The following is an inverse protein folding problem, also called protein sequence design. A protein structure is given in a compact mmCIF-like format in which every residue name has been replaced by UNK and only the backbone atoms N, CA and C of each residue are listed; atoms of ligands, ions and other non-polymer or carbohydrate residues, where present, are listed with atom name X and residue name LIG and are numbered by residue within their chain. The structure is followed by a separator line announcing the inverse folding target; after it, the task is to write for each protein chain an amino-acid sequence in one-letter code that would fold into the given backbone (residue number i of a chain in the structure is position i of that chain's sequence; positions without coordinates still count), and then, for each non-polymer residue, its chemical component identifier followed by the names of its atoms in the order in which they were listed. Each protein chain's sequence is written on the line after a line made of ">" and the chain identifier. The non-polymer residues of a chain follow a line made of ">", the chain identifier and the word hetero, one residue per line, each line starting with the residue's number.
data_IF_432257869238
#
_entry.id   IF_432257869238
#
_cell.length_a   1.000
_cell.length_b   1.000
_cell.length_c   1.000
_cell.angle_alpha   90.00
_cell.angle_beta   90.00
_cell.angle_gamma   90.00
#
_symmetry.space_group_name_H-M   'P 1'
#
loop_
_entity.id
_entity.type
_entity.pdbx_description
1 polymer ?
#
# COMPACT_ATOMS: atom_id res chain seq x y z
N UNK A 1 34.98 9.15 5.24
CA UNK A 1 34.95 7.72 6.67
C UNK A 1 35.59 6.77 5.31
N UNK A 2 36.96 5.75 6.54
CA UNK A 2 37.19 4.97 5.50
C UNK A 2 37.01 3.75 5.32
N UNK A 3 37.12 2.91 4.27
CA UNK A 3 36.20 1.58 4.06
C UNK A 3 36.95 0.55 5.40
N UNK A 4 38.01 0.67 5.93
CA UNK A 4 38.62 -0.21 6.86
C UNK A 4 37.63 0.16 8.10
N UNK A 5 37.03 1.16 8.31
CA UNK A 5 36.26 1.38 9.57
C UNK A 5 34.85 1.11 9.66
N UNK A 6 34.57 0.87 8.32
CA UNK A 6 32.82 0.49 8.09
C UNK A 6 32.54 -0.88 7.83
N UNK A 7 31.18 -1.21 8.91
CA UNK A 7 30.84 -2.39 9.01
C UNK A 7 29.92 -2.49 7.15
N UNK A 8 30.71 -3.38 6.47
CA UNK A 8 30.07 -3.75 5.33
C UNK A 8 29.79 -5.31 5.01
N UNK A 9 29.24 -6.35 5.77
CA UNK A 9 29.41 -7.73 5.67
C UNK A 9 29.09 -8.23 4.37
N UNK A 10 29.74 -8.29 3.63
CA UNK A 10 29.00 -8.48 1.93
C UNK A 10 29.02 -9.99 2.23
N UNK A 11 28.36 -10.31 0.98
CA UNK A 11 27.95 -12.35 0.90
C UNK A 11 28.81 -12.39 -0.29
N UNK A 12 29.20 -13.37 0.02
CA UNK A 12 29.46 -14.12 -1.66
C UNK A 12 28.76 -14.69 -2.29
N UNK A 13 28.18 -15.63 -1.43
CA UNK A 13 26.68 -16.04 -1.88
C UNK A 13 25.51 -15.51 -1.64
N UNK A 14 24.43 -15.70 -2.50
CA UNK A 14 23.06 -15.74 -2.01
C UNK A 14 22.00 -17.04 -1.34
N UNK A 15 21.54 -15.80 0.03
CA UNK A 15 21.02 -16.76 0.34
C UNK A 15 19.62 -17.37 -0.17
N UNK A 16 19.29 -18.76 0.08
CA UNK A 16 18.29 -19.73 -0.88
C UNK A 16 16.92 -19.19 -0.59
N UNK A 17 16.56 -18.17 0.70
CA UNK A 17 15.07 -17.50 1.06
C UNK A 17 15.19 -16.00 0.05
N UNK A 18 15.94 -15.69 -0.50
CA UNK A 18 16.17 -14.65 -1.15
C UNK A 18 15.82 -14.50 -2.83
N UNK A 19 14.48 -14.61 -2.78
CA UNK A 19 14.15 -14.88 -4.57
C UNK A 19 14.37 -14.00 -5.21
N UNK A 20 13.79 -12.62 -5.27
CA UNK A 20 13.77 -11.30 -5.93
C UNK A 20 15.27 -10.48 -5.59
N UNK A 21 15.77 -10.61 -7.01
CA UNK A 21 16.76 -9.80 -7.22
C UNK A 21 17.06 -8.52 -6.40
N UNK A 22 16.69 -7.83 -5.56
CA UNK A 22 16.44 -6.52 -5.21
C UNK A 22 16.95 -6.93 -3.43
N UNK A 23 16.28 -7.94 -3.05
CA UNK A 23 16.67 -8.58 -1.86
C UNK A 23 17.71 -9.19 -2.00
N UNK A 24 18.13 -9.58 -3.23
CA UNK A 24 19.56 -10.86 -2.74
C UNK A 24 20.78 -9.35 -2.97
N UNK A 25 20.44 -8.67 -3.89
CA UNK A 25 21.74 -7.60 -3.86
C UNK A 25 21.85 -6.66 -2.25
N UNK A 26 21.09 -6.49 -2.02
CA UNK A 26 20.58 -6.05 -0.58
C UNK A 26 21.32 -6.57 0.64
N UNK A 27 21.25 -7.78 0.79
CA UNK A 27 21.74 -8.98 1.59
C UNK A 27 23.09 -8.88 0.41
N UNK A 28 23.32 -9.17 -0.38
CA UNK A 28 24.73 -9.78 -0.62
C UNK A 28 25.61 -7.93 -0.56
N UNK A 29 24.96 -6.87 -0.82
CA UNK A 29 26.22 -5.63 -0.67
C UNK A 29 26.03 -4.94 0.80
N UNK A 30 25.45 -5.95 1.74
CA UNK A 30 25.17 -5.87 3.63
C UNK A 30 24.74 -4.43 3.66
N UNK A 31 23.49 -4.59 2.88
CA UNK A 31 22.69 -3.18 3.12
C UNK A 31 21.49 -3.66 4.28
N UNK A 32 21.03 -5.01 4.34
CA UNK A 32 19.98 -5.25 5.21
C UNK A 32 20.38 -6.41 6.09
N UNK A 33 19.88 -7.29 6.71
CA UNK A 33 19.68 -8.56 7.75
C UNK A 33 18.47 -8.92 8.00
N UNK A 34 18.10 -10.02 7.59
CA UNK A 34 16.45 -10.53 8.55
C UNK A 34 16.82 -10.84 9.79
N UNK A 35 16.37 -10.36 10.90
CA UNK A 35 16.08 -10.99 12.05
C UNK A 35 14.68 -11.73 12.51
N UNK A 36 14.07 -11.83 11.31
CA UNK A 36 12.57 -12.93 10.96
C UNK A 36 11.68 -12.91 9.87
N UNK A 37 11.02 -13.85 9.74
CA UNK A 37 10.32 -13.58 8.26
C UNK A 37 9.59 -12.18 8.33
N UNK A 38 9.88 -11.50 7.38
CA UNK A 38 9.30 -9.70 7.15
C UNK A 38 10.01 -8.97 8.32
N UNK A 39 10.85 -8.85 8.77
CA UNK A 39 11.43 -8.24 9.53
C UNK A 39 13.01 -8.03 9.83
N UNK A 40 13.72 -6.52 9.43
CA UNK A 40 15.06 -6.67 8.96
C UNK A 40 15.12 -5.58 9.26
N UNK A 41 17.20 -5.75 9.58
CA UNK A 41 17.75 -4.71 10.05
C UNK A 41 18.44 -3.93 8.85
N UNK A 42 18.09 -2.44 9.08
CA UNK A 42 19.18 -1.99 8.54
C UNK A 42 20.28 -2.00 8.67
N UNK A 43 21.11 -2.38 7.71
CA UNK A 43 22.99 -1.53 8.50
C UNK A 43 24.12 -0.48 8.00
N UNK A 44 24.89 -0.23 8.37
CA UNK A 44 25.39 1.11 8.17
C UNK A 44 25.37 2.06 6.94
N UNK A 45 25.28 1.44 5.88
CA UNK A 45 24.98 1.38 4.49
C UNK A 45 23.76 1.71 3.64
N UNK A 46 22.79 0.90 4.08
CA UNK A 46 21.26 0.48 4.11
C UNK A 46 20.54 1.65 4.34
N UNK A 47 20.94 1.79 5.93
CA UNK A 47 20.88 3.34 6.65
C UNK A 47 21.22 4.27 5.96
N UNK A 48 22.44 4.50 5.71
CA UNK A 48 22.63 5.85 4.65
C UNK A 48 21.94 6.30 3.43
N UNK A 49 21.59 4.84 2.74
CA UNK A 49 20.85 5.60 1.57
C UNK A 49 18.95 5.60 2.36
N UNK A 50 18.57 5.34 3.33
CA UNK A 50 17.46 5.17 3.92
C UNK A 50 17.63 6.66 4.24
N UNK A 51 18.31 7.29 4.98
CA UNK A 51 18.49 8.73 5.19
C UNK A 51 18.11 9.57 4.28
N UNK A 52 18.53 9.14 3.22
CA UNK A 52 18.96 10.32 1.93
C UNK A 52 17.19 10.07 1.35
N UNK A 53 16.43 9.15 0.77
CA UNK A 53 15.38 8.88 0.74
C UNK A 53 14.55 10.09 1.43
N UNK A 54 14.42 9.64 3.22
CA UNK A 54 14.03 10.36 4.20
C UNK A 54 14.11 11.72 3.93
N UNK A 55 15.32 12.30 3.68
CA UNK A 55 15.19 13.36 3.76
C UNK A 55 14.84 14.12 2.03
N UNK A 56 15.07 13.55 1.16
CA UNK A 56 14.23 13.91 0.04
C UNK A 56 12.84 13.78 0.06
N UNK A 57 11.85 13.05 1.11
CA UNK A 57 10.58 12.96 1.19
C UNK A 57 10.46 14.21 1.98
N UNK A 58 11.04 14.42 3.43
CA UNK A 58 10.91 15.71 3.90
C UNK A 58 10.73 16.81 3.39
N UNK A 59 11.79 17.13 2.64
CA UNK A 59 12.08 18.55 1.66
C UNK A 59 10.57 18.47 0.72
N UNK A 60 10.62 17.36 -0.08
CA UNK A 60 9.34 17.55 -0.89
C UNK A 60 7.73 18.16 0.07
N UNK A 61 7.78 17.11 1.29
CA UNK A 61 6.59 17.10 1.97
C UNK A 61 6.46 18.90 3.25
N UNK A 62 7.74 19.32 2.87
CA UNK A 62 7.59 21.23 3.38
C UNK A 62 7.72 21.78 2.73
N UNK A 63 7.77 21.40 1.43
CA UNK A 63 7.80 22.82 0.44
C UNK A 63 6.38 22.32 0.28
N UNK A 64 5.49 21.51 0.35
CA UNK A 64 3.70 21.82 0.16
C UNK A 64 3.04 22.25 1.88
N UNK A 65 4.18 22.47 2.60
CA UNK A 65 3.63 23.10 3.94
C UNK A 65 3.45 22.48 4.53
N UNK A 66 3.45 20.95 4.36
CA UNK A 66 3.39 20.18 5.77
C UNK A 66 3.81 19.80 6.94
N UNK A 67 3.89 19.80 8.11
CA UNK A 67 4.33 19.56 9.12
C UNK A 67 5.13 18.10 9.63
N UNK A 68 5.84 18.12 9.98
CA UNK A 68 6.51 16.89 9.92
C UNK A 68 6.15 16.33 12.19
N UNK A 69 5.28 14.99 12.23
CA UNK A 69 5.19 15.19 13.07
C UNK A 69 5.95 13.63 13.69
N UNK A 70 5.72 13.18 15.32
CA UNK A 70 6.61 11.76 15.43
C UNK A 70 5.36 11.20 16.18
N UNK A 71 4.39 10.58 15.85
CA UNK A 71 3.34 9.85 16.57
C UNK A 71 4.00 8.37 17.34
N UNK A 72 3.13 7.96 18.10
CA UNK A 72 3.50 6.66 18.87
C UNK A 72 2.95 5.53 18.00
N UNK A 73 3.75 4.71 18.11
CA UNK A 73 3.43 3.11 17.31
C UNK A 73 2.85 2.43 18.30
N UNK A 74 2.39 2.10 19.48
CA UNK A 74 1.74 1.65 20.57
C UNK A 74 0.71 2.20 20.37
N UNK A 75 -0.61 2.21 20.31
CA UNK A 75 -1.98 2.40 20.93
C UNK A 75 -2.86 1.90 21.44
N UNK A 76 -3.70 2.69 22.08
CA UNK A 76 -4.92 1.63 22.92
C UNK A 76 -5.37 1.21 21.51
N UNK A 77 -6.20 0.36 22.13
CA UNK A 77 -7.41 -0.24 21.01
C UNK A 77 -8.45 0.32 20.95
N UNK A 78 -8.97 1.23 21.93
CA UNK A 78 -10.45 1.87 22.11
C UNK A 78 -10.35 2.86 20.99
N UNK A 79 -9.37 3.54 20.60
CA UNK A 79 -9.26 4.78 19.64
C UNK A 79 -9.58 3.86 18.30
N UNK A 80 -9.05 2.58 18.12
CA UNK A 80 -9.65 1.98 16.34
C UNK A 80 -10.89 1.12 16.67
N UNK A 81 -11.63 1.42 18.13
CA UNK A 81 -12.72 0.24 17.98
C UNK A 81 -14.00 1.86 17.83
N UNK A 82 -13.51 2.72 18.12
CA UNK A 82 -14.24 4.45 17.80
C UNK A 82 -14.91 4.30 15.70
N UNK A 83 -13.57 3.85 15.80
CA UNK A 83 -13.29 3.64 13.89
C UNK A 83 -14.15 2.43 13.04
N UNK A 84 -14.07 1.34 13.87
CA UNK A 84 -14.38 -0.10 13.77
C UNK A 84 -12.95 -0.54 12.89
N UNK A 85 -11.99 0.13 13.32
CA UNK A 85 -11.10 -0.24 11.84
C UNK A 85 -10.22 -1.24 12.72
N UNK A 86 -10.31 -1.29 14.38
CA UNK A 86 -9.92 -2.91 14.64
C UNK A 86 -10.79 -3.85 14.61
N UNK A 87 -11.74 -4.05 14.10
CA UNK A 87 -12.24 -5.21 13.32
C UNK A 87 -12.30 -5.47 12.09
N UNK A 88 -11.99 -4.23 11.27
CA UNK A 88 -11.75 -4.34 9.75
C UNK A 88 -10.30 -4.88 9.30
N UNK A 89 -9.30 -4.42 10.29
CA UNK A 89 -7.90 -5.07 10.46
C UNK A 89 -7.86 -6.29 10.63
N UNK A 90 -8.78 -6.89 11.03
CA UNK A 90 -8.58 -8.05 11.50
C UNK A 90 -7.00 -8.91 12.24
N UNK A 91 -6.41 -9.75 11.77
CA UNK A 91 -5.62 -10.69 12.15
C UNK A 91 -4.73 -9.72 11.67
N UNK A 92 -4.57 -8.84 10.83
CA UNK A 92 -3.13 -8.42 10.58
C UNK A 92 -2.74 -6.91 11.73
N UNK A 93 -3.89 -6.51 12.37
CA UNK A 93 -3.28 -6.01 13.24
C UNK A 93 -2.59 -6.43 14.54
N UNK A 94 -1.42 -6.31 14.84
CA UNK A 94 -0.59 -6.54 16.19
C UNK A 94 -1.49 -6.18 17.19
N UNK A 95 -1.82 -7.33 18.26
CA UNK A 95 -2.79 -6.98 19.53
C UNK A 95 -2.54 -7.76 20.56
N UNK A 96 -2.05 -7.02 21.73
CA UNK A 96 -1.16 -7.97 22.88
C UNK A 96 -1.61 -6.66 24.42
N UNK A 97 -1.68 -8.04 25.09
CA UNK A 97 -2.00 -7.43 26.42
C UNK A 97 -1.06 -6.83 27.36
N UNK A 98 -1.33 -5.67 28.10
CA UNK A 98 0.16 -4.99 28.58
C UNK A 98 0.03 -5.61 30.02
N UNK A 99 0.76 -5.10 30.97
CA UNK A 99 0.91 -5.75 32.18
C UNK A 99 -0.32 -5.34 32.68
N UNK A 100 -0.91 -4.43 32.82
CA UNK A 100 -2.34 -4.29 33.03
C UNK A 100 -3.15 -4.96 32.94
N UNK A 101 -3.70 -5.89 31.99
CA UNK A 101 -4.65 -6.33 30.76
C UNK A 101 -5.32 -5.16 30.20
N UNK A 102 -4.38 -4.65 29.42
CA UNK A 102 -5.22 -3.62 28.28
C UNK A 102 -4.57 -4.31 27.43
N UNK A 103 -5.58 -4.03 26.46
CA UNK A 103 -5.36 -4.20 25.07
C UNK A 103 -4.60 -3.08 24.22
N UNK A 104 -3.34 -3.29 23.87
CA UNK A 104 -2.75 -2.04 23.29
C UNK A 104 -2.28 -2.99 21.64
N UNK A 105 -2.31 -2.13 20.56
CA UNK A 105 -1.76 -2.49 18.93
C UNK A 105 -0.28 -1.90 18.62
N UNK A 106 -0.11 -2.31 17.64
CA UNK A 106 0.90 -1.54 17.01
C UNK A 106 0.46 -0.98 15.69
N UNK A 107 0.37 0.51 16.05
CA UNK A 107 -0.45 0.93 14.65
C UNK A 107 0.24 0.77 13.17
N UNK A 108 -0.89 -0.26 12.47
CA UNK A 108 -0.66 -0.14 11.07
C UNK A 108 -0.37 0.90 10.29
N UNK A 109 -1.23 2.28 10.82
CA UNK A 109 -1.36 3.42 9.92
C UNK A 109 -1.97 4.67 10.78
N UNK A 110 -2.37 5.65 10.85
CA UNK A 110 -2.22 6.64 12.10
C UNK A 110 -3.65 7.82 11.69
N UNK A 111 -4.48 7.21 10.93
CA UNK A 111 -5.80 8.15 10.77
C UNK A 111 -6.62 8.25 12.23
N UNK A 112 -6.26 7.12 12.96
CA UNK A 112 -7.42 7.75 13.90
C UNK A 112 -6.66 8.23 15.24
N UNK A 113 -5.09 8.21 14.97
CA UNK A 113 -4.51 9.30 16.09
C UNK A 113 -4.48 10.70 15.43
N UNK A 114 -4.38 10.93 14.36
CA UNK A 114 -4.22 12.35 13.81
C UNK A 114 -5.77 12.88 14.05
N UNK A 115 -6.76 11.65 13.30
CA UNK A 115 -8.32 12.51 14.09
C UNK A 115 -8.63 13.01 15.30
N UNK A 116 -8.17 12.25 16.37
CA UNK A 116 -7.60 12.22 17.65
C UNK A 116 -7.38 13.64 18.14
N UNK A 117 -5.87 13.76 17.82
CA UNK A 117 -5.15 15.28 17.96
C UNK A 117 -5.99 16.45 16.92
N UNK A 118 -6.65 16.30 16.07
CA UNK A 118 -7.59 17.35 15.32
C UNK A 118 -8.65 17.58 15.95
N UNK A 119 -9.51 16.33 16.83
CA UNK A 119 -10.62 16.75 17.46
C UNK A 119 -10.33 17.51 19.09
N UNK A 120 -9.12 17.44 19.30
CA UNK A 120 -8.89 17.88 20.84
C UNK A 120 -8.01 19.61 20.65
N UNK A 121 -7.58 19.64 18.92
CA UNK A 121 -6.88 20.81 19.03
C UNK A 121 -7.34 21.96 17.76
N UNK A 122 -8.06 21.29 17.10
CA UNK A 122 -8.56 22.12 15.92
C UNK A 122 -10.45 22.65 16.04
N UNK A 123 -10.45 24.16 16.57
CA UNK A 123 -11.60 24.28 17.26
C UNK A 123 -12.24 25.76 16.08
N UNK A 124 -10.81 26.42 15.25
CA UNK A 124 -12.22 26.83 14.48
C UNK A 124 -11.55 27.08 12.64
N UNK A 125 -12.53 26.98 11.98
CA UNK A 125 -12.54 26.90 9.95
C UNK A 125 -11.11 27.50 10.05
N UNK A 126 -11.04 28.80 10.75
CA UNK A 126 -9.30 29.21 10.40
C UNK A 126 -7.91 29.37 10.89
N UNK A 127 -8.16 27.82 12.00
CA UNK A 127 -7.10 26.44 11.83
C UNK A 127 -6.64 26.10 11.20
N UNK A 128 -7.54 25.60 9.54
CA UNK A 128 -7.39 25.29 7.98
C UNK A 128 -7.07 26.07 6.97
N UNK A 129 -6.60 25.23 5.87
CA UNK A 129 -6.31 23.65 6.17
C UNK A 129 -5.17 23.90 6.87
N UNK A 130 -4.81 22.19 7.13
CA UNK A 130 -3.22 21.70 8.10
C UNK A 130 -3.26 20.07 7.00
N UNK A 131 -1.52 20.46 6.66
CA UNK A 131 -0.82 19.09 6.31
C UNK A 131 -0.04 18.67 7.33
N UNK A 132 -0.64 17.14 7.95
CA UNK A 132 0.87 16.88 8.77
C UNK A 132 0.84 15.58 8.47
N UNK A 133 2.34 15.46 8.63
CA UNK A 133 2.95 14.06 8.26
C UNK A 133 3.97 13.18 9.39
N UNK A 134 4.64 12.25 8.97
CA UNK A 134 5.33 11.54 9.83
C UNK A 134 6.02 10.38 8.76
N UNK A 135 7.23 10.67 9.26
CA UNK A 135 8.26 9.32 8.74
C UNK A 135 8.52 7.87 9.75
N UNK A 136 7.71 7.15 10.02
CA UNK A 136 7.38 6.74 11.38
C UNK A 136 7.52 4.50 10.69
N UNK A 137 7.77 3.86 11.88
CA UNK A 137 8.07 2.40 11.19
C UNK A 137 5.85 2.06 11.61
N UNK A 138 5.99 0.91 10.83
CA UNK A 138 4.21 0.66 10.64
C UNK A 138 4.44 -0.77 10.82
N UNK A 139 3.46 -1.27 11.27
CA UNK A 139 3.22 -2.80 12.10
C UNK A 139 2.43 -3.07 11.23
N UNK A 140 2.87 -4.19 10.34
CA UNK A 140 1.15 -4.94 10.04
C UNK A 140 2.05 -6.99 9.99
N UNK A 141 0.87 -8.01 10.35
CA UNK A 141 1.19 -8.96 10.54
C UNK A 141 0.19 -9.55 9.36
N UNK A 142 1.42 -9.13 8.33
CA UNK A 142 1.21 -10.13 6.80
C UNK A 142 1.29 -11.31 6.97
N UNK A 143 0.64 -11.90 6.30
CA UNK A 143 0.30 -13.51 6.79
C UNK A 143 1.18 -14.34 5.85
N UNK A 144 2.38 -13.48 4.38
CA UNK A 144 3.23 -14.36 3.94
C UNK A 144 4.06 -12.81 3.25
N UNK A 145 5.32 -12.59 4.37
CA UNK A 145 5.77 -11.67 3.86
C UNK A 145 6.73 -12.10 3.34
N UNK A 146 7.12 -11.53 1.95
CA UNK A 146 7.69 -12.00 0.76
C UNK A 146 8.61 -11.03 0.37
N UNK A 147 9.88 -11.46 -0.66
CA UNK A 147 10.75 -10.42 -1.57
C UNK A 147 11.21 -8.83 -0.92
N UNK A 148 12.00 -9.40 0.48
CA UNK A 148 12.65 -8.72 1.37
C UNK A 148 12.25 -7.32 1.75
N UNK A 149 12.25 -6.02 1.59
CA UNK A 149 11.69 -4.91 2.13
C UNK A 149 10.70 -4.79 1.43
N UNK A 150 10.08 -5.41 0.37
CA UNK A 150 9.00 -4.79 -0.75
C UNK A 150 7.69 -5.34 0.49
N UNK A 151 7.92 -6.52 0.88
CA UNK A 151 6.25 -7.24 1.54
C UNK A 151 7.00 -7.62 3.16
N UNK A 152 6.74 -6.96 3.85
CA UNK A 152 7.42 -7.04 5.14
C UNK A 152 6.16 -6.51 6.25
N UNK A 153 6.20 -7.29 7.65
CA UNK A 153 5.66 -7.38 8.83
C UNK A 153 5.77 -5.68 9.68
N UNK A 154 7.56 -5.22 9.70
CA UNK A 154 7.70 -4.11 9.95
C UNK A 154 8.71 -3.16 9.03
N UNK A 155 7.95 -2.10 8.97
CA UNK A 155 8.54 -1.45 7.76
C UNK A 155 8.41 0.35 7.94
N UNK A 156 9.38 1.03 7.51
CA UNK A 156 9.20 2.47 7.24
C UNK A 156 8.40 2.98 6.19
N UNK A 157 7.11 3.46 6.84
CA UNK A 157 5.96 4.35 6.26
C UNK A 157 6.31 6.60 6.34
N UNK A 158 6.29 6.82 5.28
CA UNK A 158 5.54 8.24 4.99
C UNK A 158 4.34 8.10 5.39
N UNK A 159 3.67 8.62 5.49
CA UNK A 159 2.16 8.91 6.04
C UNK A 159 1.49 10.31 6.17
N UNK A 160 0.84 10.63 5.50
CA UNK A 160 0.45 12.37 5.35
C UNK A 160 -0.59 12.27 5.55
N UNK A 161 -1.24 13.10 6.08
CA UNK A 161 -3.40 13.42 6.49
C UNK A 161 -3.07 15.16 6.58
N UNK A 162 -4.42 15.32 5.31
CA UNK A 162 -4.98 17.27 5.41
C UNK A 162 -6.34 17.41 5.88
N UNK A 163 -6.76 18.15 6.68
CA UNK A 163 -7.29 18.68 7.05
C UNK A 163 -8.17 19.83 6.25
N UNK A 164 -9.10 19.97 5.77
CA UNK A 164 -9.62 20.86 4.73
C UNK A 164 -11.57 21.49 5.96
N UNK A 165 -11.15 22.28 5.55
CA UNK A 165 -12.65 22.53 5.54
C UNK A 165 -13.94 22.22 4.54
N UNK A 166 -13.36 22.18 3.46
CA UNK A 166 -14.16 21.69 2.31
C UNK A 166 -13.82 20.86 1.00
N UNK A 167 -14.60 19.93 0.32
CA UNK A 167 -14.42 19.09 -0.52
C UNK A 167 -13.13 19.89 -1.78
N UNK A 168 -13.13 21.17 -1.61
CA UNK A 168 -12.31 22.08 -2.70
C UNK A 168 -11.10 22.31 -1.88
N UNK A 169 -10.77 22.38 -0.88
CA UNK A 169 -9.89 22.61 0.06
C UNK A 169 -9.19 21.21 0.23
N UNK A 170 -9.59 19.93 0.15
CA UNK A 170 -9.39 18.77 -0.07
C UNK A 170 -8.63 18.59 -1.43
N UNK A 171 -9.48 18.49 -2.55
CA UNK A 171 -8.64 18.88 -4.21
C UNK A 171 -7.69 19.51 -3.93
N UNK A 172 -7.63 20.81 -3.85
CA UNK A 172 -5.92 21.36 -3.03
C UNK A 172 -5.16 20.49 -2.62
N UNK A 173 -5.36 20.21 -1.57
CA UNK A 173 -4.57 19.37 -0.85
C UNK A 173 -3.81 18.15 -1.61
N UNK A 174 -5.00 17.46 -2.20
CA UNK A 174 -4.94 16.44 -2.72
C UNK A 174 -3.92 16.56 -4.31
N UNK A 175 -3.74 17.42 -4.59
CA UNK A 175 -2.84 18.03 -5.87
C UNK A 175 -1.94 18.69 -5.52
N UNK A 176 -1.36 19.15 -4.10
CA UNK A 176 -0.35 18.96 -3.22
C UNK A 176 0.44 17.60 -3.47
N UNK A 177 -0.09 16.90 -2.81
CA UNK A 177 0.07 15.72 -2.70
C UNK A 177 0.93 14.98 -3.74
N UNK A 178 0.00 14.98 -4.56
CA UNK A 178 0.46 14.52 -5.67
C UNK A 178 1.32 14.71 -6.30
N UNK A 179 1.53 16.12 -6.38
CA UNK A 179 3.08 16.42 -7.30
C UNK A 179 4.20 16.24 -6.25
N UNK A 180 4.06 16.49 -4.90
CA UNK A 180 5.07 16.41 -3.89
C UNK A 180 5.73 15.34 -4.40
N UNK A 181 4.83 13.62 -4.58
CA UNK A 181 5.21 12.40 -5.01
C UNK A 181 5.55 12.12 -5.95
N UNK A 182 5.20 12.90 -7.58
CA UNK A 182 5.78 12.67 -8.54
C UNK A 182 7.66 13.23 -8.34
N UNK A 183 7.75 14.56 -7.46
CA UNK A 183 8.76 15.30 -6.96
C UNK A 183 9.67 14.49 -6.73
N UNK A 184 9.24 13.41 -5.27
CA UNK A 184 9.64 12.78 -4.44
C UNK A 184 10.70 11.57 -5.13
N UNK A 185 9.89 10.42 -6.26
CA UNK A 185 10.06 10.03 -7.17
C UNK A 185 10.90 10.08 -8.31
N UNK A 186 10.61 11.40 -9.04
CA UNK A 186 11.50 11.87 -9.73
C UNK A 186 13.04 12.09 -9.05
N UNK A 187 13.02 12.83 -8.15
CA UNK A 187 14.32 13.01 -7.18
C UNK A 187 14.93 11.42 -7.14
N UNK A 188 14.41 10.38 -6.49
CA UNK A 188 15.07 8.89 -6.68
C UNK A 188 15.23 8.08 -7.61
N UNK A 189 15.24 9.15 -8.55
CA UNK A 189 15.76 8.83 -10.19
C UNK A 189 14.97 7.14 -10.60
N UNK A 190 13.50 7.40 -9.99
CA UNK A 190 12.53 6.30 -10.45
C UNK A 190 11.84 6.70 -11.36
N UNK A 191 11.29 5.65 -12.72
CA UNK A 191 10.39 5.73 -13.77
C UNK A 191 8.95 5.12 -13.27
N UNK A 192 8.53 5.79 -12.88
CA UNK A 192 7.10 5.73 -12.22
C UNK A 192 5.87 6.02 -13.02
N UNK A 193 4.65 5.91 -12.89
CA UNK A 193 3.09 6.41 -13.62
C UNK A 193 2.22 6.08 -12.45
N UNK A 194 1.18 6.46 -12.86
CA UNK A 194 -0.36 7.42 -11.74
C UNK A 194 -1.08 6.07 -12.18
N UNK A 195 -1.63 5.64 -11.37
CA UNK A 195 -2.98 4.52 -11.44
C UNK A 195 -4.14 4.94 -10.89
N UNK A 196 -5.09 5.02 -11.41
CA UNK A 196 -6.53 4.96 -10.19
C UNK A 196 -6.81 3.59 -9.55
N UNK A 197 -7.13 3.69 -8.11
CA UNK A 197 -6.65 2.89 -6.94
C UNK A 197 -8.23 2.60 -6.42
N UNK A 198 -8.04 1.55 -5.78
CA UNK A 198 -9.33 1.25 -4.62
C UNK A 198 -8.76 2.37 -3.29
N UNK A 199 -10.01 2.32 -3.02
CA UNK A 199 -9.98 3.31 -1.79
C UNK A 199 -9.66 2.60 -0.49
N UNK A 200 -10.04 0.72 -0.75
CA UNK A 200 -10.00 0.03 0.16
C UNK A 200 -10.64 0.53 2.02
N UNK A 201 -9.73 -0.20 3.03
CA UNK A 201 -10.43 0.01 4.19
C UNK A 201 -9.67 1.37 4.51
N UNK A 202 -9.10 2.55 4.04
CA UNK A 202 -9.05 3.72 4.07
C UNK A 202 -10.48 4.73 4.06
N UNK A 203 -10.64 4.15 3.17
CA UNK A 203 -13.00 4.96 2.78
C UNK A 203 -12.08 6.06 1.59
N UNK A 204 -13.04 6.41 1.36
CA UNK A 204 -12.77 8.18 0.54
C UNK A 204 -13.46 7.65 -1.09
N UNK A 205 -13.26 8.94 -1.61
CA UNK A 205 -13.98 8.41 -3.33
C UNK A 205 -13.40 8.97 -4.01
N UNK A 206 -11.79 9.13 -4.14
CA UNK A 206 -10.96 8.80 -5.13
C UNK A 206 -9.35 8.52 -4.22
N UNK A 207 -8.77 7.49 -5.23
CA UNK A 207 -7.66 6.66 -4.60
C UNK A 207 -6.48 6.65 -6.08
N UNK A 208 -5.44 7.22 -6.02
CA UNK A 208 -4.37 6.87 -6.89
C UNK A 208 -3.09 6.17 -5.87
N UNK A 209 -2.29 5.15 -7.12
CA UNK A 209 -1.38 4.35 -6.75
C UNK A 209 0.19 5.11 -8.12
N UNK A 210 0.99 5.36 -7.09
CA UNK A 210 2.57 5.72 -7.87
C UNK A 210 2.95 4.16 -7.86
N UNK A 211 3.02 3.85 -9.26
CA UNK A 211 3.16 2.37 -9.38
C UNK A 211 4.89 2.41 -10.35
N UNK A 212 5.83 1.28 -10.19
CA UNK A 212 6.89 1.04 -10.64
C UNK A 212 6.51 -0.02 -11.52
N UNK A 213 7.00 0.19 -13.23
CA UNK A 213 6.81 -1.45 -13.95
C UNK A 213 8.13 -2.25 -13.54
N UNK A 214 7.75 -3.53 -12.87
CA UNK A 214 8.55 -4.39 -13.07
C UNK A 214 7.69 -6.37 -12.97
N UNK A 215 8.65 -7.35 -13.51
CA UNK A 215 8.23 -8.08 -13.67
C UNK A 215 7.85 -9.05 -12.78
N UNK A 216 8.60 -8.69 -11.36
CA UNK A 216 8.23 -8.67 -9.99
C UNK A 216 7.29 -8.39 -9.21
N UNK A 217 6.08 -7.02 -9.70
CA UNK A 217 5.14 -6.74 -9.72
C UNK A 217 3.82 -7.39 -8.82
N UNK A 218 3.49 -6.83 -7.35
CA UNK A 218 2.58 -7.82 -7.07
C UNK A 218 1.01 -7.59 -8.02
N UNK A 219 0.89 -6.04 -7.79
CA UNK A 219 -0.27 -5.34 -8.50
C UNK A 219 -0.34 -5.66 -10.36
N UNK A 220 -1.58 -6.07 -10.82
CA UNK A 220 -1.77 -6.06 -12.09
C UNK A 220 -2.36 -4.93 -12.35
N UNK A 221 -1.98 -4.03 -13.34
CA UNK A 221 -2.67 -2.55 -14.14
C UNK A 221 -3.08 -2.44 -15.47
N UNK A 222 -4.30 -2.11 -15.41
CA UNK A 222 -4.75 -1.59 -16.76
C UNK A 222 -3.95 -0.39 -17.53
N UNK A 223 -3.49 -0.25 -18.80
CA UNK A 223 -3.07 0.71 -19.27
C UNK A 223 -3.14 1.04 -20.42
N UNK A 224 -4.46 2.31 -21.11
CA UNK A 224 -4.63 2.47 -22.62
C UNK A 224 -3.66 3.46 -22.74
N UNK A 225 -2.92 2.82 -23.95
CA UNK A 225 -1.85 3.74 -24.96
C UNK A 225 -2.65 5.01 -25.43
N UNK A 226 -4.19 4.45 -26.38
CA UNK A 226 -4.83 5.49 -26.43
C UNK A 226 -5.34 6.24 -26.50
N UNK A 227 -5.71 6.69 -24.97
CA UNK A 227 -6.23 7.37 -23.95
C UNK A 227 -5.66 7.92 -22.60
N UNK A 228 -4.70 7.38 -22.24
CA UNK A 228 -3.98 7.59 -21.28
C UNK A 228 -4.75 6.83 -19.88
N UNK A 229 -5.41 6.25 -20.17
CA UNK A 229 -6.41 5.58 -19.13
C UNK A 229 -5.49 4.76 -18.31
N UNK A 230 -5.29 4.64 -17.20
CA UNK A 230 -4.48 4.02 -16.38
C UNK A 230 -5.00 3.87 -14.39
N UNK A 231 -5.16 2.40 -14.27
CA UNK A 231 -6.26 1.75 -13.53
C UNK A 231 -5.59 0.60 -12.79
N UNK A 232 -5.71 0.51 -11.10
CA UNK A 232 -5.07 -1.00 -10.96
C UNK A 232 -6.45 -1.70 -11.50
N UNK A 233 -6.64 -3.14 -11.45
CA UNK A 233 -7.34 -3.99 -12.48
C UNK A 233 -8.46 -4.29 -11.28
N UNK A 234 -8.41 -3.87 -9.76
CA UNK A 234 -9.47 -3.80 -8.70
C UNK A 234 -10.52 -3.28 -9.03
N UNK A 235 -9.84 -2.19 -9.60
CA UNK A 235 -10.80 -0.65 -10.43
C UNK A 235 -10.75 -0.69 -11.40
N UNK A 236 -10.24 -1.18 -12.33
CA UNK A 236 -10.60 -0.80 -14.24
C UNK A 236 -12.00 -1.01 -14.62
N UNK A 237 -12.16 -0.18 -15.31
CA UNK A 237 -13.40 -0.23 -15.95
C UNK A 237 -13.14 -0.31 -17.44
N UNK A 238 -13.96 -1.25 -18.32
CA UNK A 238 -14.39 -1.25 -19.99
C UNK A 238 -15.32 -1.23 -20.38
N UNK A 239 -15.43 -0.36 -21.84
CA UNK A 239 -16.62 -0.80 -22.47
C UNK A 239 -16.92 -1.96 -22.55
N UNK A 240 -17.75 -2.93 -22.61
CA UNK A 240 -18.39 -3.80 -22.93
C UNK A 240 -19.35 -3.70 -24.27
N UNK A 241 -18.73 -4.31 -25.27
CA UNK A 241 -19.42 -4.83 -26.68
C UNK A 241 -20.68 -5.83 -26.66
N UNK A 242 -21.96 -5.17 -25.89
CA UNK A 242 -22.88 -5.86 -25.68
C UNK A 242 -23.29 -6.83 -27.20
N UNK A 243 -23.84 -8.11 -26.88
CA UNK A 243 -24.11 -8.54 -28.38
C UNK A 243 -25.67 -9.07 -27.76
N UNK A 244 -26.44 -8.87 -28.71
CA UNK A 244 -27.98 -9.14 -28.58
C UNK A 244 -27.91 -9.73 -29.00
N UNK A 245 -28.58 -11.66 -28.42
CA UNK A 245 -28.52 -12.71 -28.47
C UNK A 245 -30.12 -12.97 -28.47
N UNK A 246 -31.08 -13.88 -29.33
CA UNK A 246 -32.36 -13.74 -29.25
C UNK A 246 -32.54 -15.05 -28.12
N UNK A 247 -33.69 -14.11 -27.52
CA UNK A 247 -34.00 -15.20 -25.94
C UNK A 247 -34.12 -17.02 -25.97
N UNK A 248 -33.62 -17.55 -25.95
CA UNK A 248 -34.13 -18.92 -26.07
C UNK A 248 -35.27 -19.28 -25.29
N UNK A 249 -35.43 -20.96 -25.59
CA UNK A 249 -37.07 -21.51 -24.69
C UNK A 249 -35.97 -21.46 -23.35
N UNK A 250 -36.06 -21.69 -22.14
CA UNK A 250 -35.51 -22.08 -20.69
C UNK A 250 -35.41 -23.59 -20.31
N UNK A 251 -34.63 -24.39 -20.77
CA UNK A 251 -34.63 -25.59 -21.01
C UNK A 251 -33.32 -26.79 -19.82
N UNK A 252 -33.70 -27.31 -18.64
CA UNK A 252 -32.58 -27.83 -17.84
C UNK A 252 -31.80 -29.12 -18.92
N UNK A 253 -30.70 -29.41 -18.51
CA UNK A 253 -29.63 -30.16 -19.18
C UNK A 253 -28.97 -30.90 -18.43
N UNK A 254 -29.31 -32.53 -18.03
CA UNK A 254 -28.28 -32.85 -16.66
C UNK A 254 -26.53 -32.88 -17.37
N UNK A 255 -25.78 -32.02 -16.91
CA UNK A 255 -24.00 -32.06 -16.94
C UNK A 255 -23.00 -32.96 -16.10
N UNK A 256 -23.24 -33.92 -16.05
CA UNK A 256 -22.72 -34.94 -14.88
C UNK A 256 -20.94 -34.72 -15.03
N UNK A 257 -20.68 -34.45 -13.53
CA UNK A 257 -19.61 -34.31 -13.20
C UNK A 257 -18.98 -32.93 -14.23
N UNK A 258 -19.67 -31.77 -14.49
CA UNK A 258 -19.19 -31.06 -15.08
C UNK A 258 -19.15 -29.73 -14.06
N UNK A 259 -18.05 -29.01 -13.80
CA UNK A 259 -18.04 -28.16 -12.60
C UNK A 259 -17.44 -26.77 -12.97
N UNK A 260 -16.52 -26.83 -14.14
CA UNK A 260 -16.17 -25.22 -14.38
C UNK A 260 -16.81 -24.83 -15.85
N UNK A 261 -16.16 -23.58 -15.97
CA UNK A 261 -16.77 -22.95 -17.18
C UNK A 261 -16.16 -23.67 -18.65
N UNK A 262 -14.73 -24.05 -18.55
CA UNK A 262 -14.28 -24.77 -19.82
C UNK A 262 -14.80 -26.37 -19.95
N UNK A 263 -15.47 -26.86 -18.91
CA UNK A 263 -15.75 -28.05 -19.02
C UNK A 263 -17.58 -28.23 -19.30
N UNK A 264 -18.03 -27.17 -19.00
CA UNK A 264 -19.52 -26.91 -19.41
C UNK A 264 -19.58 -26.17 -20.68
N UNK A 265 -18.94 -25.21 -21.07
CA UNK A 265 -19.09 -24.83 -22.64
C UNK A 265 -18.25 -25.54 -23.21
N UNK A 266 -17.15 -27.07 -23.18
CA UNK A 266 -17.00 -28.18 -24.22
C UNK A 266 -17.88 -29.05 -24.37
N UNK A 267 -19.00 -29.09 -22.99
CA UNK A 267 -20.18 -30.47 -23.24
C UNK A 267 -21.24 -29.92 -23.78
N UNK A 268 -21.65 -28.63 -23.84
CA UNK A 268 -22.94 -27.68 -24.39
C UNK A 268 -22.72 -27.54 -25.61
N UNK A 269 -21.01 -27.62 -25.80
CA UNK A 269 -20.42 -26.94 -27.10
C UNK A 269 -21.29 -25.11 -27.52
N UNK A 270 -20.97 -24.55 -27.11
CA UNK A 270 -21.21 -23.03 -26.13
C UNK A 270 -19.95 -22.07 -25.95
N UNK A 271 -19.85 -20.99 -26.56
CA UNK A 271 -18.20 -20.23 -26.20
C UNK A 271 -18.52 -19.94 -25.08
N UNK A 272 -17.44 -19.93 -24.01
CA UNK A 272 -17.84 -19.62 -22.87
C UNK A 272 -18.16 -18.64 -21.96
N UNK A 273 -18.00 -17.43 -22.79
CA UNK A 273 -18.58 -16.26 -22.96
C UNK A 273 -20.27 -16.01 -22.99
N UNK A 274 -21.28 -17.51 -23.13
CA UNK A 274 -22.14 -17.48 -23.12
C UNK A 274 -22.44 -18.26 -21.86
N UNK A 275 -21.80 -18.54 -20.86
CA UNK A 275 -22.04 -18.84 -19.40
C UNK A 275 -21.89 -17.71 -18.57
N UNK A 276 -22.75 -18.39 -17.25
CA UNK A 276 -22.95 -17.02 -16.40
C UNK A 276 -22.14 -18.24 -15.12
N UNK A 277 -21.45 -17.82 -14.62
CA UNK A 277 -20.74 -18.00 -13.58
C UNK A 277 -21.10 -17.59 -12.20
N UNK A 278 -21.29 -18.32 -11.25
CA UNK A 278 -22.27 -18.16 -10.12
C UNK A 278 -21.12 -18.30 -9.10
N UNK A 279 -20.75 -17.74 -8.44
CA UNK A 279 -19.90 -17.49 -7.31
C UNK A 279 -20.55 -17.15 -5.90
#
# INVERSE_FOLDING_TARGET
>A
MRLSRYFIPTLKEIPADAVVKSHQIMLRAGLIRPLAAGIYSYLPLGWRVMKKVIQIIREEMDAIGAQEFYLPALNPIEIWEETKRASDFGEEMFRFQDRKNRTIVLAPTHEEIICDIARGEIRSYKDLPQIWYQIQTKFRDEPRPRSGVLRARQFIMKDSYSLDVDEQGLDKSYQLHAQAYKKIFSRCGLKFFVVGASTGLMGGSASQEFMLESEIGEDVVVICDRCGYAANIEVATGKLKTKIQQDGELTEVYTPDKRTIEQVSQFLNVEPNNLIKSL
#
